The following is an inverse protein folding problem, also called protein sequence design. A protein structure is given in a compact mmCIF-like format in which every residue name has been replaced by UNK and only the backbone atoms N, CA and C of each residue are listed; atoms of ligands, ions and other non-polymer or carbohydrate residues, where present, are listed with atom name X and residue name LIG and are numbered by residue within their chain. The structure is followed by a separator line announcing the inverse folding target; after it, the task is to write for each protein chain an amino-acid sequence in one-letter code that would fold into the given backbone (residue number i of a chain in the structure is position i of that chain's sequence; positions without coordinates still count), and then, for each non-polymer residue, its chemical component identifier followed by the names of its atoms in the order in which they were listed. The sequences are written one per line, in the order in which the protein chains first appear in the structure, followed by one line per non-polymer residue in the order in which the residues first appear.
data_IF_125904683706
#
_entry.id   IF_125904683706
#
_cell.length_a   1.000
_cell.length_b   1.000
_cell.length_c   1.000
_cell.angle_alpha   90.00
_cell.angle_beta   90.00
_cell.angle_gamma   90.00
#
_symmetry.space_group_name_H-M   'P 1'
#
loop_
_entity.id
_entity.type
_entity.pdbx_description
1 polymer ?
#
# COMPACT_ATOMS: atom_id res chain seq x y z
N UNK A 1 -25.03 -8.98 14.23
CA UNK A 1 -23.88 -9.03 15.02
C UNK A 1 -23.58 -8.02 15.81
N UNK A 2 -23.47 -7.14 16.99
CA UNK A 2 -23.28 -6.56 17.35
C UNK A 2 -22.30 -5.89 17.87
N UNK A 3 -21.51 -5.04 17.80
CA UNK A 3 -20.02 -4.56 18.18
C UNK A 3 -19.86 -5.08 19.78
N UNK A 4 -20.81 -4.87 21.10
CA UNK A 4 -20.23 -5.51 22.24
C UNK A 4 -20.68 -6.73 22.14
N UNK A 5 -21.08 -7.77 21.36
CA UNK A 5 -20.63 -9.36 20.86
C UNK A 5 -19.56 -9.86 20.74
N UNK A 6 -18.64 -8.58 20.03
CA UNK A 6 -17.25 -9.12 19.77
C UNK A 6 -16.17 -9.48 20.68
N UNK A 7 -16.35 -10.69 20.77
CA UNK A 7 -15.18 -11.25 22.06
C UNK A 7 -13.75 -11.43 21.60
N UNK A 8 -12.40 -11.52 22.40
CA UNK A 8 -11.02 -12.03 21.78
C UNK A 8 -10.97 -13.02 21.37
N UNK A 9 -11.87 -14.42 21.10
CA UNK A 9 -12.30 -15.68 20.84
C UNK A 9 -12.35 -15.26 18.97
N UNK A 10 -13.53 -14.58 19.03
CA UNK A 10 -13.83 -14.01 17.60
C UNK A 10 -13.42 -13.34 16.60
N UNK A 11 -12.27 -12.66 17.39
CA UNK A 11 -11.35 -11.95 16.79
C UNK A 11 -10.34 -12.24 16.46
N UNK A 12 -9.79 -13.63 17.02
CA UNK A 12 -8.35 -14.23 17.34
C UNK A 12 -8.74 -15.49 16.10
N UNK A 13 -10.32 -16.07 15.53
CA UNK A 13 -10.41 -16.95 15.01
C UNK A 13 -10.09 -16.28 13.49
N UNK A 14 -11.01 -15.28 13.48
CA UNK A 14 -11.14 -14.17 12.27
C UNK A 14 -9.78 -13.97 11.90
N UNK A 15 -8.55 -13.53 12.54
CA UNK A 15 -7.37 -13.40 12.48
C UNK A 15 -6.54 -14.87 12.08
N UNK A 16 -6.99 -15.78 12.35
CA UNK A 16 -6.11 -16.87 12.26
C UNK A 16 -6.81 -17.19 10.51
N UNK A 17 -8.16 -17.50 10.21
CA UNK A 17 -8.73 -17.40 8.87
C UNK A 17 -8.11 -16.51 7.68
N UNK A 18 -7.92 -15.23 8.03
CA UNK A 18 -7.47 -14.67 6.93
C UNK A 18 -6.09 -14.37 7.02
N UNK A 19 -5.30 -15.09 7.88
CA UNK A 19 -4.04 -15.40 7.83
C UNK A 19 -3.47 -16.96 6.30
N UNK A 20 -4.75 -17.83 6.99
CA UNK A 20 -4.09 -18.22 6.02
C UNK A 20 -5.25 -18.47 4.60
N UNK A 21 -5.96 -17.38 4.65
CA UNK A 21 -6.51 -17.10 3.06
C UNK A 21 -6.08 -16.29 2.45
N UNK A 22 -5.51 -15.39 2.90
CA UNK A 22 -4.69 -14.07 2.06
C UNK A 22 -3.00 -13.39 1.88
N UNK A 23 -2.81 -13.28 1.04
CA UNK A 23 -1.70 -12.39 1.16
C UNK A 23 -1.24 -11.44 2.16
N UNK A 24 0.08 -11.48 2.72
CA UNK A 24 0.61 -10.67 4.18
C UNK A 24 0.26 -9.14 4.07
N UNK A 25 0.31 -8.63 2.92
CA UNK A 25 -0.08 -7.18 3.04
C UNK A 25 -1.23 -6.93 2.89
N UNK A 26 -2.33 -7.48 2.29
CA UNK A 26 -3.74 -7.33 2.63
C UNK A 26 -4.05 -8.14 4.29
N UNK A 27 -3.41 -8.66 4.53
CA UNK A 27 -3.85 -9.44 5.75
C UNK A 27 -3.41 -7.91 6.72
N UNK A 28 -2.23 -7.39 6.85
CA UNK A 28 -1.86 -6.75 8.13
C UNK A 28 -2.89 -5.31 7.52
N UNK A 29 -3.36 -4.79 6.65
CA UNK A 29 -4.06 -3.74 6.46
C UNK A 29 -5.66 -3.99 6.65
N UNK A 30 -6.13 -4.76 6.73
CA UNK A 30 -7.42 -5.53 6.99
C UNK A 30 -7.66 -5.65 8.55
N UNK A 31 -6.37 -6.12 9.27
CA UNK A 31 -5.95 -6.19 10.85
C UNK A 31 -5.86 -5.06 11.33
N UNK A 32 -5.03 -4.15 10.79
CA UNK A 32 -4.96 -2.82 11.52
C UNK A 32 -6.00 -2.24 11.14
N UNK A 33 -6.93 -2.08 9.93
CA UNK A 33 -8.34 -1.41 10.32
C UNK A 33 -8.76 -1.76 11.57
N UNK A 34 -9.43 -3.60 11.46
CA UNK A 34 -10.35 -3.74 12.74
C UNK A 34 -9.88 -3.32 13.80
N UNK A 35 -8.07 -3.63 14.31
CA UNK A 35 -8.03 -2.81 15.35
C UNK A 35 -8.04 -1.44 15.55
N UNK A 36 -8.07 -1.18 15.14
CA UNK A 36 -8.40 0.33 14.59
C UNK A 36 -9.37 0.79 15.27
N UNK A 37 -10.91 0.43 14.52
CA UNK A 37 -11.76 0.64 14.73
C UNK A 37 -11.99 0.30 16.16
N UNK A 38 -11.56 -0.87 16.46
CA UNK A 38 -12.19 -1.05 17.97
C UNK A 38 -11.12 -0.58 18.87
N UNK A 39 -10.24 -0.13 18.93
CA UNK A 39 -9.49 0.59 19.95
C UNK A 39 -10.24 2.12 19.94
N UNK A 40 -10.84 2.72 18.51
CA UNK A 40 -11.73 4.02 18.92
C UNK A 40 -12.79 3.47 19.60
N UNK A 41 -13.32 2.15 19.45
CA UNK A 41 -14.72 2.23 20.65
C UNK A 41 -14.76 2.12 21.27
N UNK A 42 -13.25 1.39 22.18
CA UNK A 42 -12.97 1.34 23.29
C UNK A 42 -12.64 2.91 24.07
N UNK A 43 -12.04 3.70 23.00
CA UNK A 43 -11.76 5.46 23.74
C UNK A 43 -12.95 5.78 23.45
N UNK A 44 -14.13 5.69 22.89
CA UNK A 44 -15.79 6.15 22.91
C UNK A 44 -16.41 5.69 23.92
N UNK A 45 -15.92 4.88 24.51
CA UNK A 45 -16.32 3.95 25.37
C UNK A 45 -17.70 3.40 25.44
N UNK A 46 -18.02 2.60 23.98
CA UNK A 46 -19.47 1.80 23.49
C UNK A 46 -18.72 0.43 23.85
N UNK A 47 -17.62 0.00 23.97
CA UNK A 47 -17.21 -1.02 24.54
C UNK A 47 -16.88 -1.11 25.69
N UNK A 48 -16.68 -2.08 27.08
CA UNK A 48 -16.12 -1.82 28.35
C UNK A 48 -14.24 -2.43 28.16
N UNK A 49 -14.16 -3.31 27.14
CA UNK A 49 -12.71 -3.45 27.35
C UNK A 49 -12.02 -3.17 25.82
N UNK A 50 -10.48 -3.29 25.82
CA UNK A 50 -10.17 -3.07 24.63
C UNK A 50 -9.83 -4.89 24.49
N UNK A 51 -10.54 -5.01 23.68
CA UNK A 51 -10.19 -6.19 22.62
C UNK A 51 -8.86 -6.73 22.39
N UNK A 52 -8.45 -6.02 21.40
CA UNK A 52 -7.69 -5.95 20.95
C UNK A 52 -6.33 -6.44 21.33
N UNK A 53 -5.75 -6.20 22.72
CA UNK A 53 -4.98 -6.69 23.95
C UNK A 53 -4.94 -7.87 24.21
N UNK A 54 -5.99 -8.66 24.09
CA UNK A 54 -6.30 -10.10 23.93
C UNK A 54 -5.74 -11.05 22.51
N UNK A 55 -5.70 -10.18 21.85
CA UNK A 55 -5.29 -11.19 20.68
C UNK A 55 -3.52 -11.07 20.21
N UNK A 56 -3.72 -11.94 19.35
CA UNK A 56 -2.17 -12.43 18.85
C UNK A 56 -2.48 -12.33 17.63
N UNK A 57 -0.99 -11.51 16.68
CA UNK A 57 -0.85 -11.23 15.21
C UNK A 57 -0.03 -12.30 14.69
N UNK A 58 -0.34 -13.98 13.58
CA UNK A 58 0.57 -14.98 13.47
C UNK A 58 1.34 -14.21 13.02
N UNK A 59 3.05 -14.79 13.02
CA UNK A 59 4.17 -14.46 12.31
C UNK A 59 4.13 -14.93 10.77
N UNK A 60 4.00 -14.40 9.88
CA UNK A 60 4.12 -15.06 8.06
C UNK A 60 5.12 -14.09 7.65
N UNK A 61 6.10 -14.79 6.98
CA UNK A 61 7.60 -14.27 6.72
C UNK A 61 7.02 -13.48 5.10
N UNK A 62 7.18 -11.89 5.38
CA UNK A 62 7.50 -11.74 3.83
C UNK A 62 8.06 -12.29 2.85
N UNK A 63 7.77 -12.90 1.67
CA UNK A 63 8.44 -13.97 0.53
C UNK A 63 8.69 -12.77 -0.14
N UNK A 64 8.49 -10.88 -0.14
CA UNK A 64 8.06 -10.26 -1.62
C UNK A 64 9.54 -10.06 -1.52
N UNK A 65 10.55 -10.59 -2.49
CA UNK A 65 11.73 -9.79 -3.28
C UNK A 65 11.26 -8.88 -3.94
N UNK A 66 11.51 -7.27 -3.25
CA UNK A 66 11.33 -6.30 -4.56
C UNK A 66 12.72 -6.58 -5.43
N UNK A 67 12.00 -6.87 -6.53
CA UNK A 67 13.49 -6.39 -8.11
C UNK A 67 13.29 -5.17 -8.53
N UNK A 68 14.67 -4.44 -8.45
CA UNK A 68 14.50 -3.21 -9.09
C UNK A 68 15.49 -3.44 -10.55
N UNK A 69 14.84 -2.62 -11.17
CA UNK A 69 15.63 -2.58 -12.22
C UNK A 69 16.86 -2.19 -12.12
N UNK A 70 18.00 -3.01 -13.14
CA UNK A 70 19.07 -2.91 -13.73
C UNK A 70 19.19 -1.56 -14.64
N UNK A 71 20.09 -1.16 -14.75
CA UNK A 71 20.50 -0.03 -15.54
C UNK A 71 20.00 -0.40 -17.23
N UNK A 72 20.72 -2.03 -17.35
CA UNK A 72 20.34 -2.14 -18.38
C UNK A 72 19.09 -2.83 -19.04
N UNK A 73 18.34 -2.87 -17.61
CA UNK A 73 17.07 -3.50 -18.36
C UNK A 73 15.68 -2.30 -18.32
N UNK A 74 16.34 -0.63 -17.44
CA UNK A 74 16.05 0.28 -17.40
C UNK A 74 16.02 0.76 -19.23
N UNK A 75 17.08 0.68 -19.54
CA UNK A 75 17.38 1.37 -20.97
C UNK A 75 16.50 0.40 -22.20
N UNK A 76 16.42 -0.62 -22.04
CA UNK A 76 15.48 -1.85 -22.31
C UNK A 76 13.80 -1.03 -22.48
N UNK A 77 13.69 -1.02 -21.00
CA UNK A 77 12.17 -0.89 -21.21
C UNK A 77 11.72 0.77 -21.86
N UNK A 78 13.01 1.63 -21.84
CA UNK A 78 13.14 2.91 -22.28
C UNK A 78 12.88 2.96 -23.92
N UNK A 79 13.93 2.00 -24.55
CA UNK A 79 13.99 1.89 -25.95
C UNK A 79 12.68 1.04 -26.87
N UNK A 80 11.72 0.22 -25.85
CA UNK A 80 10.74 -0.77 -26.00
C UNK A 80 9.59 0.12 -26.60
N UNK A 81 9.56 1.62 -24.93
CA UNK A 81 8.51 2.17 -24.76
C UNK A 81 7.96 3.43 -25.82
N UNK A 82 9.13 3.81 -26.41
CA UNK A 82 9.24 4.76 -27.29
C UNK A 82 7.84 5.02 -28.18
N UNK A 83 7.48 3.80 -28.70
CA UNK A 83 6.21 4.05 -29.74
C UNK A 83 5.02 3.71 -29.03
N UNK A 84 4.80 3.54 -27.69
CA UNK A 84 3.47 3.39 -27.23
C UNK A 84 2.70 3.65 -26.58
N UNK A 85 1.40 4.15 -26.43
CA UNK A 85 1.13 5.21 -25.95
C UNK A 85 1.21 5.71 -24.71
N UNK A 86 1.75 4.71 -23.72
CA UNK A 86 2.31 4.63 -22.69
C UNK A 86 3.58 5.42 -21.81
N UNK A 87 4.42 5.52 -23.33
CA UNK A 87 5.72 5.39 -23.49
C UNK A 87 6.09 7.17 -22.67
N UNK A 88 5.37 8.03 -22.94
CA UNK A 88 5.89 9.29 -21.99
C UNK A 88 5.77 9.07 -20.50
N UNK A 89 4.79 8.40 -19.87
CA UNK A 89 4.72 7.78 -18.56
C UNK A 89 5.86 7.50 -17.76
N UNK A 90 6.23 6.28 -18.62
CA UNK A 90 7.17 5.25 -18.55
C UNK A 90 8.46 6.67 -18.80
N UNK A 91 8.38 6.87 -19.19
CA UNK A 91 9.69 8.02 -19.76
C UNK A 91 9.61 8.63 -18.13
N UNK A 92 8.79 9.77 -18.19
CA UNK A 92 8.86 10.67 -16.87
C UNK A 92 9.50 10.11 -15.33
N UNK A 93 8.43 8.74 -15.52
CA UNK A 93 8.68 7.72 -14.23
C UNK A 93 10.39 7.46 -13.82
N UNK A 94 10.64 6.97 -15.14
CA UNK A 94 12.27 6.71 -15.08
C UNK A 94 13.09 7.57 -15.07
N UNK A 95 12.91 9.09 -15.55
CA UNK A 95 14.03 9.73 -15.20
C UNK A 95 13.19 10.76 -14.57
N UNK A 96 12.74 10.95 -13.50
CA UNK A 96 11.92 11.97 -12.54
C UNK A 96 12.03 11.47 -11.40
N UNK A 97 11.48 9.75 -11.40
CA UNK A 97 11.10 9.07 -10.40
C UNK A 97 10.15 9.29 -9.86
N UNK A 98 8.92 10.11 -10.83
CA UNK A 98 7.62 10.38 -10.40
C UNK A 98 6.62 9.28 -10.40
N UNK A 99 5.85 9.09 -9.36
CA UNK A 99 4.57 8.20 -9.07
C UNK A 99 3.69 8.17 -10.68
N UNK A 100 3.29 7.08 -10.84
CA UNK A 100 2.21 6.76 -12.07
C UNK A 100 1.35 7.90 -11.50
N UNK A 101 0.65 8.20 -10.65
CA UNK A 101 -0.62 9.29 -10.81
C UNK A 101 -0.17 10.64 -10.97
N UNK A 102 1.92 10.83 -10.67
CA UNK A 102 2.13 12.35 -10.98
C UNK A 102 2.55 12.18 -12.25
N UNK A 103 2.78 11.36 -13.32
CA UNK A 103 3.24 11.31 -14.47
C UNK A 103 2.45 11.66 -14.92
N UNK A 104 1.07 11.04 -15.01
CA UNK A 104 -0.22 10.79 -15.81
C UNK A 104 -1.28 11.81 -15.58
N UNK A 105 -0.77 12.81 -14.68
CA UNK A 105 -1.63 14.26 -14.22
C UNK A 105 -0.95 14.79 -14.98
N UNK A 106 0.29 15.30 -15.29
CA UNK A 106 0.95 16.39 -15.97
C UNK A 106 0.19 17.23 -16.69
N UNK A 107 -0.17 18.46 -16.62
CA UNK A 107 -0.35 19.27 -17.81
C UNK A 107 0.62 20.36 -18.24
N UNK A 108 0.39 20.47 -18.93
CA UNK A 108 1.52 22.37 -19.71
C UNK A 108 1.39 22.92 -18.90
N UNK A 109 0.63 23.82 -17.90
CA UNK A 109 0.56 24.15 -16.82
C UNK A 109 1.80 24.33 -16.26
N UNK A 110 1.93 23.10 -15.54
CA UNK A 110 3.01 22.20 -14.79
C UNK A 110 4.52 21.82 -15.28
N UNK A 111 4.64 22.88 -16.34
CA UNK A 111 6.06 22.38 -17.34
C UNK A 111 6.38 23.58 -17.50
N UNK A 112 7.53 24.55 -16.80
CA UNK A 112 8.52 25.32 -17.09
C UNK A 112 10.06 24.76 -17.87
N UNK A 113 9.44 24.97 -18.76
CA UNK A 113 10.80 24.31 -20.25
C UNK A 113 11.88 25.70 -20.39
N UNK A 114 10.71 27.25 -20.07
CA UNK A 114 11.81 28.25 -20.16
C UNK A 114 12.84 28.68 -19.07
N UNK A 115 12.55 27.99 -18.25
CA UNK A 115 13.73 27.92 -17.06
C UNK A 115 14.94 27.04 -17.43
N UNK A 116 15.94 27.85 -17.75
CA UNK A 116 17.34 27.28 -17.30
C UNK A 116 17.84 27.02 -16.05
N UNK A 117 17.59 26.05 -15.45
CA UNK A 117 17.96 25.66 -14.72
C UNK A 117 19.44 25.74 -13.84
N UNK A 118 19.65 26.58 -13.49
CA UNK A 118 20.88 26.83 -12.77
C UNK A 118 21.45 25.89 -11.92
N UNK A 119 22.16 24.96 -12.45
CA UNK A 119 23.31 23.83 -11.79
C UNK A 119 24.52 24.54 -11.77
#
# INVERSE_FOLDING_TARGET
MKLIDITPSILQSYINNIYNEHMLNSIKNQVDFIKSVLKESYRLKEISENICDFVTTPIKKNSSTSKFYTKQETQLLLEKSKNIPIGIPIFLILTLGLRFGEAVSLIWSDVDLDKKSHM
#
